data_IF_554869605956
#
_entry.id   IF_554869605956
#
_cell.length_a   1.000
_cell.length_b   1.000
_cell.length_c   1.000
_cell.angle_alpha   90.00
_cell.angle_beta   90.00
_cell.angle_gamma   90.00
#
_symmetry.space_group_name_H-M   'P 1'
#
loop_
_entity.id
_entity.type
_entity.pdbx_description
1 polymer ?
#
# COMPACT_ATOMS: atom_id res chain seq x y z
N UNK A 1 -1.18 9.03 -6.10
CA UNK A 1 -2.55 9.07 -5.75
C UNK A 1 -2.51 10.52 -4.66
N UNK A 2 -1.59 10.38 -4.09
CA UNK A 2 -1.62 12.16 -2.90
C UNK A 2 -1.23 13.39 -3.73
N UNK A 3 -0.92 13.14 -4.70
CA UNK A 3 -0.08 14.22 -5.46
C UNK A 3 -1.66 14.65 -6.61
N UNK A 4 -1.68 13.62 -7.10
CA UNK A 4 -3.91 13.79 -7.70
C UNK A 4 -4.74 14.40 -6.99
N UNK A 5 -4.53 13.96 -5.72
CA UNK A 5 -5.73 15.28 -4.76
C UNK A 5 -5.07 16.10 -4.34
N UNK A 6 -4.43 16.64 -4.04
CA UNK A 6 -3.21 18.19 -3.87
C UNK A 6 -3.94 18.79 -5.44
N UNK A 7 -3.60 18.55 -6.83
CA UNK A 7 -3.68 19.21 -7.63
C UNK A 7 -5.60 19.20 -8.28
N UNK A 8 -6.25 17.88 -7.53
CA UNK A 8 -7.59 18.06 -7.97
C UNK A 8 -8.48 19.48 -8.23
N UNK A 9 -8.48 20.43 -7.26
CA UNK A 9 -8.93 21.01 -7.20
C UNK A 9 -8.89 22.31 -8.77
N UNK A 10 -7.50 22.11 -8.92
CA UNK A 10 -7.12 23.34 -10.15
C UNK A 10 -7.72 22.00 -11.26
N UNK A 11 -7.49 21.19 -11.21
CA UNK A 11 -7.63 19.97 -12.33
C UNK A 11 -8.80 20.22 -12.68
N UNK A 12 -10.03 20.15 -11.49
CA UNK A 12 -11.27 20.24 -11.76
C UNK A 12 -11.72 21.86 -12.45
N UNK A 13 -10.93 23.03 -11.94
CA UNK A 13 -11.04 23.91 -12.57
C UNK A 13 -10.90 23.89 -14.05
N UNK A 14 -9.42 23.71 -14.25
CA UNK A 14 -9.16 23.42 -15.49
C UNK A 14 -10.14 22.53 -16.67
N UNK A 15 -10.87 21.61 -16.13
CA UNK A 15 -11.67 20.51 -17.17
C UNK A 15 -12.57 21.44 -16.88
N UNK A 16 -13.43 22.45 -16.06
CA UNK A 16 -14.84 23.13 -16.32
C UNK A 16 -14.43 24.14 -17.16
N UNK A 17 -13.10 25.12 -16.92
CA UNK A 17 -12.54 26.05 -18.45
C UNK A 17 -12.56 25.28 -19.50
N UNK A 18 -12.22 23.86 -20.22
CA UNK A 18 -12.17 23.54 -21.11
C UNK A 18 -13.71 22.78 -22.02
N UNK A 19 -14.57 22.73 -20.78
CA UNK A 19 -15.78 22.16 -21.33
C UNK A 19 -16.68 23.90 -21.71
N UNK A 20 -16.21 24.61 -20.90
CA UNK A 20 -16.91 25.71 -21.10
C UNK A 20 -16.42 26.53 -22.60
N UNK A 21 -15.50 26.29 -22.97
CA UNK A 21 -14.57 26.52 -24.22
C UNK A 21 -15.14 25.94 -25.39
N UNK A 22 -15.45 25.20 -25.23
CA UNK A 22 -16.42 23.52 -25.97
C UNK A 22 -17.75 23.75 -26.30
N UNK A 23 -19.08 24.66 -25.11
CA UNK A 23 -20.13 25.19 -25.32
C UNK A 23 -20.17 26.89 -25.63
N UNK A 24 -18.91 27.36 -25.84
CA UNK A 24 -19.25 28.60 -26.37
C UNK A 24 -17.52 28.71 -26.83
N UNK A 25 -17.51 27.89 -28.22
CA UNK A 25 -16.66 28.69 -28.78
C UNK A 25 -16.44 29.84 -29.38
N UNK A 26 -15.13 30.12 -29.29
CA UNK A 26 -14.66 31.90 -29.17
C UNK A 26 -14.42 32.14 -30.55
N UNK A 27 -14.87 33.34 -31.15
CA UNK A 27 -14.23 33.64 -32.62
C UNK A 27 -12.79 33.12 -32.96
N UNK A 28 -12.75 32.86 -33.58
CA UNK A 28 -11.19 33.07 -34.17
C UNK A 28 -10.56 33.87 -34.67
N UNK A 29 -9.54 35.02 -33.63
CA UNK A 29 -9.37 36.07 -33.62
C UNK A 29 -8.20 35.85 -34.94
N UNK A 30 -8.38 36.19 -36.10
CA UNK A 30 -7.55 36.50 -37.10
C UNK A 30 -6.23 37.68 -36.61
N UNK A 31 -5.47 37.28 -35.59
CA UNK A 31 -4.38 37.71 -35.60
C UNK A 31 -3.13 37.22 -35.24
N UNK A 32 -2.31 37.88 -35.09
CA UNK A 32 -0.38 37.48 -35.38
C UNK A 32 -0.33 36.60 -34.45
N UNK A 33 0.23 35.73 -34.56
CA UNK A 33 0.56 34.61 -33.83
C UNK A 33 1.35 34.54 -31.98
N UNK A 34 1.26 35.87 -31.39
CA UNK A 34 2.24 35.93 -30.52
C UNK A 34 1.24 37.10 -29.50
N UNK A 35 0.16 37.26 -29.81
CA UNK A 35 -0.68 37.90 -28.47
C UNK A 35 -1.87 37.14 -27.58
N UNK A 36 -1.24 37.30 -26.34
CA UNK A 36 -2.00 36.31 -25.45
C UNK A 36 -3.37 36.87 -25.40
N UNK A 37 -4.44 36.21 -25.90
CA UNK A 37 -6.01 36.11 -26.10
C UNK A 37 -6.50 37.11 -25.00
N UNK A 38 -7.51 38.38 -24.94
CA UNK A 38 -7.71 39.53 -24.35
C UNK A 38 -8.64 38.03 -23.11
N UNK A 39 -8.84 38.29 -21.98
CA UNK A 39 -9.64 37.67 -20.65
C UNK A 39 -10.96 38.24 -21.32
N UNK A 40 -11.66 37.06 -21.89
CA UNK A 40 -13.08 37.29 -21.93
C UNK A 40 -13.97 36.96 -21.44
N UNK A 41 -14.62 37.88 -20.16
CA UNK A 41 -15.38 38.25 -19.04
C UNK A 41 -16.65 37.85 -19.32
N UNK A 42 -17.26 37.51 -20.45
CA UNK A 42 -18.77 37.43 -20.98
C UNK A 42 -19.85 37.61 -19.70
N UNK A 43 -20.45 38.31 -19.79
CA UNK A 43 -21.73 37.94 -18.34
C UNK A 43 -22.11 36.78 -19.34
N UNK A 44 -22.10 36.25 -20.53
CA UNK A 44 -22.54 35.13 -21.01
C UNK A 44 -21.78 33.36 -20.20
N UNK A 45 -20.50 34.03 -20.47
CA UNK A 45 -19.73 32.48 -19.69
C UNK A 45 -19.49 32.48 -18.17
N UNK A 46 -19.57 33.56 -17.68
CA UNK A 46 -20.00 33.52 -15.89
C UNK A 46 -21.66 32.37 -15.37
N UNK A 47 -22.59 32.92 -16.76
CA UNK A 47 -23.96 32.37 -16.46
C UNK A 47 -23.62 30.87 -16.51
N UNK A 48 -23.05 30.27 -17.80
CA UNK A 48 -22.92 29.08 -18.27
C UNK A 48 -22.06 28.48 -16.78
N UNK A 49 -21.07 28.90 -16.60
CA UNK A 49 -20.51 28.49 -15.38
C UNK A 49 -20.87 28.11 -13.89
N UNK A 50 -21.93 28.89 -14.10
CA UNK A 50 -23.00 28.83 -12.72
C UNK A 50 -23.60 27.95 -12.95
N UNK A 51 -24.21 27.71 -14.06
CA UNK A 51 -25.07 26.48 -14.51
C UNK A 51 -24.32 25.00 -14.15
N UNK A 52 -23.11 24.93 -15.05
CA UNK A 52 -22.19 24.21 -14.92
C UNK A 52 -21.89 23.18 -13.62
N UNK A 53 -21.71 24.02 -12.90
CA UNK A 53 -21.47 23.99 -11.13
C UNK A 53 -22.45 23.07 -11.04
N UNK A 54 -23.80 24.36 -11.45
CA UNK A 54 -24.85 23.64 -10.81
C UNK A 54 -25.46 21.94 -11.11
N UNK A 55 -24.50 21.14 -12.25
CA UNK A 55 -25.31 20.00 -13.07
C UNK A 55 -26.05 20.56 -13.83
N UNK A 56 -26.66 21.60 -14.43
CA UNK A 56 -28.21 21.68 -15.15
C UNK A 56 -27.50 21.14 -16.34
N UNK A 57 -26.15 20.96 -17.21
CA UNK A 57 -25.61 21.11 -18.34
C UNK A 57 -24.77 19.56 -18.16
N UNK A 58 -24.91 18.91 -17.23
CA UNK A 58 -24.68 16.84 -17.08
C UNK A 58 -25.13 16.33 -17.94
N UNK A 59 -25.93 16.73 -18.76
CA UNK A 59 -26.97 15.46 -19.83
C UNK A 59 -26.48 15.98 -21.10
N UNK A 60 -25.97 16.89 -21.27
CA UNK A 60 -25.99 17.52 -22.79
C UNK A 60 -24.53 16.83 -23.24
N UNK A 61 -24.58 16.91 -24.70
CA UNK A 61 -23.73 15.95 -25.33
C UNK A 61 -23.00 17.08 -26.07
N UNK A 62 -21.58 17.02 -25.43
CA UNK A 62 -20.36 17.68 -26.31
C UNK A 62 -19.41 17.09 -27.09
N UNK A 63 -18.96 17.29 -27.76
CA UNK A 63 -17.62 16.81 -28.59
C UNK A 63 -16.27 17.55 -28.14
N UNK A 64 -15.70 16.63 -27.75
CA UNK A 64 -14.79 16.96 -26.98
C UNK A 64 -13.03 16.04 -27.72
N UNK A 65 -11.78 16.86 -27.76
CA UNK A 65 -10.64 16.01 -27.62
C UNK A 65 -9.98 15.59 -26.78
N UNK A 66 -10.04 14.08 -27.22
CA UNK A 66 -9.09 13.37 -25.53
C UNK A 66 -8.05 13.08 -26.10
N UNK A 67 -7.19 13.02 -25.25
CA UNK A 67 -5.63 11.94 -25.78
C UNK A 67 -6.19 10.37 -25.78
N UNK A 68 -5.43 10.00 -26.66
CA UNK A 68 -5.58 8.41 -27.02
C UNK A 68 -4.71 7.87 -26.73
N UNK A 69 -5.18 6.37 -25.65
CA UNK A 69 -4.23 5.82 -25.41
C UNK A 69 -3.60 4.48 -26.34
N UNK A 70 -2.84 4.56 -26.89
CA UNK A 70 -2.12 3.95 -27.90
C UNK A 70 -2.34 2.21 -27.70
N UNK A 71 -3.24 1.89 -28.25
CA UNK A 71 -3.09 0.35 -27.87
C UNK A 71 -1.82 -0.72 -28.19
N UNK A 72 -1.43 -1.40 -26.96
CA UNK A 72 0.20 -1.56 -26.55
C UNK A 72 0.14 -2.48 -27.38
N UNK A 73 1.57 -2.54 -28.63
CA UNK A 73 1.83 -4.04 -28.92
C UNK A 73 2.60 -4.55 -28.04
N UNK A 74 1.62 -5.83 -27.33
CA UNK A 74 2.77 -6.83 -26.87
C UNK A 74 4.27 -7.71 -27.85
N UNK A 75 5.52 -7.11 -27.28
CA UNK A 75 5.95 -7.74 -27.72
C UNK A 75 6.56 -9.06 -26.65
N UNK A 76 6.57 -10.37 -27.19
CA UNK A 76 6.84 -11.57 -26.60
C UNK A 76 8.33 -12.14 -26.33
N UNK A 77 8.93 -11.78 -25.75
CA UNK A 77 10.29 -11.61 -25.13
C UNK A 77 10.95 -12.89 -24.51
N UNK A 78 12.06 -13.42 -25.17
CA UNK A 78 12.57 -14.20 -23.90
C UNK A 78 13.31 -14.05 -22.01
N UNK A 79 13.11 -14.98 -21.21
CA UNK A 79 13.29 -14.71 -20.34
C UNK A 79 14.71 -13.90 -19.70
N UNK A 80 14.87 -12.90 -18.95
CA UNK A 80 16.09 -12.30 -18.56
C UNK A 80 16.08 -10.77 -19.51
N UNK A 81 14.87 -10.79 -20.70
CA UNK A 81 15.16 -9.39 -21.61
C UNK A 81 13.70 -8.63 -20.86
N UNK A 82 13.26 -9.14 -19.95
CA UNK A 82 12.00 -8.53 -19.73
C UNK A 82 11.88 -6.85 -19.58
N UNK A 83 12.65 -6.52 -18.24
CA UNK A 83 12.94 -4.91 -18.21
C UNK A 83 13.24 -3.68 -19.19
N UNK A 84 14.05 -4.49 -20.11
CA UNK A 84 14.34 -3.78 -21.50
C UNK A 84 12.97 -3.72 -22.22
N UNK A 85 12.47 -4.91 -22.26
CA UNK A 85 11.30 -4.88 -23.37
C UNK A 85 10.40 -3.63 -22.95
N UNK A 86 10.11 -3.85 -21.32
CA UNK A 86 9.37 -2.82 -20.61
C UNK A 86 10.22 -1.32 -20.99
N UNK A 87 10.72 -1.39 -21.02
CA UNK A 87 11.62 -0.33 -21.54
C UNK A 87 11.57 0.37 -22.60
N UNK A 88 11.66 -0.18 -23.38
CA UNK A 88 10.90 0.22 -25.35
C UNK A 88 9.79 0.21 -25.32
N UNK A 89 8.93 -0.31 -24.98
CA UNK A 89 7.69 -0.50 -25.00
C UNK A 89 7.55 1.36 -24.04
N UNK A 90 8.10 1.55 -23.20
CA UNK A 90 7.64 2.87 -22.95
C UNK A 90 8.20 4.54 -23.49
N UNK A 91 9.17 3.73 -24.52
CA UNK A 91 9.85 5.25 -25.63
C UNK A 91 9.08 5.14 -26.11
N UNK A 92 8.34 3.59 -27.01
CA UNK A 92 7.76 3.56 -28.41
C UNK A 92 6.10 5.04 -27.70
N UNK A 93 5.42 4.43 -26.76
CA UNK A 93 4.52 5.20 -26.30
C UNK A 93 4.17 6.65 -25.86
N UNK A 94 5.59 7.20 -25.52
CA UNK A 94 6.14 8.55 -25.25
C UNK A 94 6.60 9.26 -26.58
N UNK A 95 6.55 8.27 -27.76
CA UNK A 95 7.07 9.25 -29.00
C UNK A 95 5.23 8.99 -30.00
N UNK A 96 4.40 8.48 -29.29
CA UNK A 96 2.93 8.17 -29.98
C UNK A 96 1.75 8.67 -29.17
N UNK A 97 2.34 9.61 -28.23
CA UNK A 97 1.18 10.06 -27.16
C UNK A 97 0.45 11.13 -27.38
N UNK A 98 0.72 12.03 -28.28
CA UNK A 98 0.42 13.29 -28.55
C UNK A 98 -1.06 13.15 -29.00
N UNK A 99 -1.31 12.26 -29.78
CA UNK A 99 -2.47 11.65 -30.58
C UNK A 99 -3.98 12.41 -29.79
N UNK A 100 -4.35 12.84 -30.20
CA UNK A 100 -5.75 13.14 -29.57
C UNK A 100 -7.22 12.78 -30.80
N UNK A 101 -8.06 12.34 -30.01
CA UNK A 101 -9.38 11.83 -30.98
C UNK A 101 -10.42 12.81 -30.58
N UNK A 102 -11.48 13.09 -31.46
CA UNK A 102 -12.50 13.31 -31.12
C UNK A 102 -14.00 12.38 -31.09
N UNK A 103 -14.14 12.65 -29.39
CA UNK A 103 -15.37 11.74 -29.46
C UNK A 103 -16.42 12.96 -28.68
N UNK A 104 -17.51 12.45 -29.17
CA UNK A 104 -19.05 12.91 -28.31
C UNK A 104 -19.04 11.99 -27.15
N UNK A 105 -19.47 12.88 -25.92
CA UNK A 105 -19.61 12.66 -24.68
C UNK A 105 -20.36 13.32 -23.61
N UNK A 106 -21.42 12.95 -22.75
CA UNK A 106 -22.30 13.81 -22.00
C UNK A 106 -21.04 14.74 -21.22
N UNK A 107 -21.51 16.33 -21.06
CA UNK A 107 -20.77 16.65 -19.99
C UNK A 107 -19.98 16.14 -18.53
N UNK A 108 -21.26 15.34 -18.48
CA UNK A 108 -20.64 14.48 -16.86
C UNK A 108 -19.73 13.48 -16.82
N UNK A 109 -19.56 12.71 -18.63
CA UNK A 109 -18.56 12.26 -18.57
C UNK A 109 -17.06 12.81 -18.83
N UNK A 110 -17.29 13.91 -19.55
CA UNK A 110 -16.01 14.18 -20.21
C UNK A 110 -15.52 15.27 -19.02
N UNK A 111 -16.58 15.90 -18.07
CA UNK A 111 -16.05 16.91 -16.91
C UNK A 111 -14.90 15.75 -16.25
N UNK A 112 -15.13 14.00 -16.16
CA UNK A 112 -14.09 13.41 -15.30
C UNK A 112 -13.22 13.18 -15.89
N UNK A 113 -13.03 12.64 -17.45
CA UNK A 113 -11.98 12.32 -18.52
C UNK A 113 -10.85 13.33 -18.60
N UNK A 114 -11.38 14.59 -18.63
CA UNK A 114 -10.70 15.91 -18.54
C UNK A 114 -10.06 16.12 -17.19
N UNK A 115 -10.20 16.31 -16.33
CA UNK A 115 -10.37 16.01 -14.70
C UNK A 115 -8.80 15.22 -14.41
N UNK A 116 -8.97 14.16 -15.35
CA UNK A 116 -8.01 13.64 -15.06
C UNK A 116 -6.99 13.46 -15.84
N UNK A 117 -6.57 13.93 -17.07
CA UNK A 117 -5.85 14.53 -18.19
C UNK A 117 -5.58 15.79 -17.30
N UNK A 118 -5.88 16.99 -17.15
CA UNK A 118 -5.65 18.08 -16.40
C UNK A 118 -4.53 17.89 -15.09
N UNK A 119 -5.55 16.89 -14.53
CA UNK A 119 -4.66 16.31 -12.76
C UNK A 119 -3.18 16.00 -13.59
N UNK A 120 -3.01 15.26 -15.05
CA UNK A 120 -1.56 14.50 -15.11
C UNK A 120 -0.59 15.65 -15.94
N UNK A 121 -0.75 16.59 -16.29
CA UNK A 121 -0.54 17.65 -16.92
C UNK A 121 -0.17 18.24 -15.67
N UNK A 122 -0.78 18.91 -14.81
CA UNK A 122 -0.31 19.22 -13.65
C UNK A 122 0.87 18.82 -12.86
N UNK A 123 0.79 17.40 -13.28
CA UNK A 123 2.14 17.36 -12.39
C UNK A 123 3.47 16.84 -13.15
N UNK A 124 4.27 17.57 -12.77
CA UNK A 124 5.77 17.66 -12.96
C UNK A 124 6.08 16.27 -12.32
N UNK A 125 6.76 15.24 -13.08
CA UNK A 125 7.51 13.94 -13.16
C UNK A 125 8.57 14.42 -12.67
N UNK A 126 9.32 15.06 -13.09
CA UNK A 126 10.73 15.67 -12.65
C UNK A 126 10.99 15.85 -11.13
N UNK A 127 10.12 17.23 -11.06
CA UNK A 127 9.98 17.45 -9.74
C UNK A 127 9.20 16.47 -8.69
N UNK A 128 8.55 15.30 -9.02
CA UNK A 128 8.04 13.89 -8.40
C UNK A 128 9.46 13.99 -8.37
N UNK A 129 10.01 12.98 -8.77
CA UNK A 129 11.05 11.95 -8.79
C UNK A 129 12.01 12.19 -8.25
N UNK A 130 12.44 13.94 -7.96
CA UNK A 130 12.84 14.59 -7.91
C UNK A 130 13.11 14.70 -5.70
N UNK A 131 11.58 15.04 -5.70
CA UNK A 131 10.67 14.62 -4.21
C UNK A 131 10.88 13.49 -3.59
N UNK A 132 11.00 12.44 -4.73
CA UNK A 132 10.89 10.66 -3.91
C UNK A 132 12.55 10.39 -3.65
N UNK A 133 13.26 10.95 -4.37
CA UNK A 133 14.47 10.74 -3.91
C UNK A 133 14.74 10.94 -2.32
N UNK A 134 14.73 12.76 -2.70
CA UNK A 134 14.91 13.07 -1.35
C UNK A 134 13.89 12.75 -0.02
N UNK A 135 12.94 12.39 -0.37
CA UNK A 135 11.72 11.73 0.78
C UNK A 135 12.92 10.23 0.97
N UNK A 136 13.48 9.25 0.52
CA UNK A 136 14.46 7.95 0.45
C UNK A 136 15.61 8.62 0.96
N UNK A 137 16.23 9.65 0.70
CA UNK A 137 17.60 10.23 1.36
C UNK A 137 17.52 10.75 2.80
N UNK A 138 16.57 11.42 3.23
CA UNK A 138 16.40 11.74 4.47
C UNK A 138 15.33 11.82 4.94
N UNK A 139 14.36 10.44 4.58
CA UNK A 139 13.28 9.72 5.64
C UNK A 139 12.92 8.45 5.54
N UNK A 140 13.99 7.94 4.64
CA UNK A 140 14.27 6.20 4.32
C UNK A 140 14.36 5.18 5.72
N UNK A 141 13.50 4.73 5.80
CA UNK A 141 13.64 3.24 6.87
C UNK A 141 13.52 2.01 6.14
N UNK A 142 14.48 1.26 6.73
CA UNK A 142 14.99 0.04 6.09
C UNK A 142 15.00 -1.11 7.37
N UNK A 143 14.07 -1.80 7.41
CA UNK A 143 13.51 -2.73 8.48
C UNK A 143 14.35 -4.40 8.02
N UNK A 144 15.19 -4.80 8.41
CA UNK A 144 16.43 -5.72 7.99
C UNK A 144 15.69 -7.06 9.28
N UNK A 145 14.66 -8.12 8.97
CA UNK A 145 14.74 -8.75 9.86
C UNK A 145 15.40 -9.62 9.92
N UNK A 146 15.34 -10.68 10.59
CA UNK A 146 16.62 -12.58 11.13
C UNK A 146 17.70 -12.00 11.08
N UNK A 147 18.38 -10.68 11.39
CA UNK A 147 20.15 -10.59 10.95
C UNK A 147 20.85 -11.21 12.12
N UNK A 148 20.04 -11.90 12.67
CA UNK A 148 20.90 -12.88 13.44
C UNK A 148 21.38 -14.43 13.01
N UNK A 149 20.85 -14.58 12.03
CA UNK A 149 20.66 -15.86 10.77
C UNK A 149 22.41 -15.44 10.37
N UNK A 150 22.63 -14.45 9.96
CA UNK A 150 23.90 -13.75 9.40
C UNK A 150 25.02 -13.74 10.76
N UNK A 151 25.09 -13.61 11.91
CA UNK A 151 25.93 -13.91 12.86
C UNK A 151 26.63 -14.13 13.36
N UNK A 152 26.41 -15.97 12.66
CA UNK A 152 27.09 -17.34 13.29
C UNK A 152 28.55 -17.51 13.35
N UNK A 153 29.33 -17.52 13.83
CA UNK A 153 30.86 -18.58 13.86
C UNK A 153 30.45 -19.80 14.12
N UNK A 154 30.71 -20.92 12.81
CA UNK A 154 30.48 -22.23 12.70
C UNK A 154 32.05 -22.59 13.40
N UNK A 155 31.70 -23.02 14.77
CA UNK A 155 33.26 -23.86 15.15
C UNK A 155 33.17 -25.16 13.65
N UNK A 156 34.26 -25.30 13.41
CA UNK A 156 34.97 -26.04 12.45
C UNK A 156 34.35 -26.19 10.80
N UNK A 157 34.75 -25.61 10.01
CA UNK A 157 35.10 -25.88 8.79
C UNK A 157 33.68 -26.29 7.96
N UNK A 158 33.52 -25.04 7.44
CA UNK A 158 31.82 -25.85 6.78
C UNK A 158 31.71 -23.92 5.92
N UNK A 159 30.28 -24.19 4.76
CA UNK A 159 29.87 -22.84 3.92
C UNK A 159 30.09 -21.43 5.36
N UNK A 160 30.70 -21.25 5.96
CA UNK A 160 30.30 -19.86 6.72
C UNK A 160 30.87 -18.33 6.06
N UNK A 161 31.55 -18.73 4.86
CA UNK A 161 31.69 -17.58 3.99
C UNK A 161 30.56 -16.35 3.09
N UNK A 162 29.78 -17.54 3.14
CA UNK A 162 28.38 -17.07 2.53
C UNK A 162 27.69 -16.15 3.71
N UNK A 163 27.71 -16.50 5.41
CA UNK A 163 26.93 -15.63 5.75
C UNK A 163 27.89 -14.37 6.41
N UNK A 164 28.97 -14.29 6.48
CA UNK A 164 29.36 -12.86 6.67
C UNK A 164 29.81 -12.37 5.26
N UNK A 165 29.95 -12.82 4.38
CA UNK A 165 29.73 -12.21 3.00
C UNK A 165 28.15 -11.04 3.10
N UNK A 166 27.34 -12.20 3.76
CA UNK A 166 25.85 -11.38 3.55
C UNK A 166 25.93 -9.79 4.49
N UNK A 167 26.74 -9.76 5.82
CA UNK A 167 27.01 -8.69 6.11
C UNK A 167 28.33 -7.69 5.63
N UNK A 168 28.65 -8.26 4.94
CA UNK A 168 29.54 -7.04 4.57
C UNK A 168 29.29 -6.54 2.90
N UNK A 169 28.36 -7.49 2.48
CA UNK A 169 27.69 -6.80 1.26
C UNK A 169 26.68 -5.67 2.02
N UNK A 170 25.95 -5.97 3.08
CA UNK A 170 25.21 -5.20 3.79
C UNK A 170 25.88 -3.54 4.30
N UNK A 171 26.94 -3.77 4.22
CA UNK A 171 27.95 -2.81 5.01
C UNK A 171 28.24 -1.20 4.29
N UNK A 172 28.17 -1.51 3.19
CA UNK A 172 27.90 0.27 2.21
C UNK A 172 26.53 0.76 1.91
N UNK A 173 25.69 -0.06 2.35
CA UNK A 173 24.69 0.32 2.53
C UNK A 173 24.00 0.78 4.41
N UNK A 174 24.64 0.70 5.23
CA UNK A 174 24.50 1.35 6.40
C UNK A 174 25.70 2.30 6.74
N UNK A 175 26.90 2.47 5.71
CA UNK A 175 27.80 3.46 6.26
C UNK A 175 27.96 4.29 5.57
N UNK A 176 26.79 4.44 4.39
CA UNK A 176 26.68 5.30 3.05
C UNK A 176 27.20 5.10 1.89
N UNK A 177 26.41 4.69 0.65
CA UNK A 177 26.73 4.55 -0.55
C UNK A 177 25.80 5.22 -1.69
N UNK A 178 26.18 5.26 -2.57
CA UNK A 178 25.30 5.62 -3.88
C UNK A 178 25.18 4.52 -4.72
N UNK A 179 23.31 4.75 -4.51
CA UNK A 179 23.11 3.11 -5.27
C UNK A 179 22.13 3.98 -6.82
N UNK A 180 22.26 3.21 -7.59
CA UNK A 180 21.63 3.52 -8.62
C UNK A 180 20.17 2.75 -9.10
N UNK A 181 19.34 3.48 -9.24
CA UNK A 181 17.50 3.22 -9.17
C UNK A 181 17.29 3.78 -11.02
N UNK A 182 16.32 3.34 -10.77
CA UNK A 182 15.17 3.75 -12.42
C UNK A 182 15.27 5.32 -12.08
N UNK A 183 14.77 5.55 -10.89
CA UNK A 183 14.50 7.23 -10.60
C UNK A 183 15.46 7.92 -10.50
N UNK A 184 17.14 7.75 -10.22
CA UNK A 184 17.91 8.12 -10.42
C UNK A 184 19.06 7.80 -8.82
N UNK A 185 19.92 8.62 -8.93
CA UNK A 185 21.10 8.23 -7.73
C UNK A 185 20.42 8.59 -6.62
N UNK A 186 20.41 7.50 -5.58
CA UNK A 186 19.83 7.51 -3.84
C UNK A 186 21.16 7.23 -3.26
N UNK A 187 21.48 8.30 -2.10
CA UNK A 187 22.26 8.56 -0.94
C UNK A 187 22.18 7.59 0.43
N UNK A 188 22.41 6.22 0.87
CA UNK A 188 21.97 6.16 1.87
C UNK A 188 22.50 6.57 3.23
N UNK A 189 22.94 7.77 3.15
CA UNK A 189 23.96 8.40 4.48
C UNK A 189 23.04 8.59 5.39
N UNK A 190 21.92 8.77 5.09
CA UNK A 190 20.92 9.13 6.34
C UNK A 190 19.97 8.30 6.35
N UNK A 191 19.33 7.49 6.04
CA UNK A 191 18.42 6.10 5.69
C UNK A 191 18.63 5.56 6.92
N UNK A 192 17.85 5.73 8.01
CA UNK A 192 17.30 4.88 8.81
C UNK A 192 17.07 2.92 9.02
N UNK A 193 18.56 2.48 9.95
CA UNK A 193 18.27 0.86 9.57
C UNK A 193 17.78 0.10 11.23
N UNK A 194 17.00 -0.26 11.07
CA UNK A 194 16.06 -1.10 11.71
C UNK A 194 16.39 -2.57 11.61
N UNK A 195 17.17 -3.47 12.69
CA UNK A 195 17.16 -4.64 12.35
C UNK A 195 16.54 -5.72 13.15
N UNK A 196 16.27 -6.55 13.59
CA UNK A 196 15.31 -7.66 14.15
C UNK A 196 16.06 -8.84 13.93
N UNK A 197 16.36 -9.25 15.22
CA UNK A 197 16.57 -11.17 15.15
C UNK A 197 16.21 -11.39 16.72
N UNK A 198 16.00 -13.16 16.85
CA UNK A 198 15.38 -13.67 18.17
C UNK A 198 16.86 -14.11 18.98
N UNK A 199 17.75 -14.12 18.26
CA UNK A 199 19.21 -14.51 18.82
C UNK A 199 19.47 -15.15 20.11
N UNK A 200 18.53 -16.16 19.49
CA UNK A 200 18.87 -17.33 20.51
C UNK A 200 20.46 -18.35 20.48
N UNK A 201 20.46 -18.34 19.19
CA UNK A 201 21.83 -19.21 19.03
C UNK A 201 23.21 -18.70 18.28
N UNK A 202 22.68 -17.09 18.46
CA UNK A 202 24.11 -16.22 18.26
C UNK A 202 23.77 -15.12 19.14
N UNK A 203 24.82 -14.12 19.42
CA UNK A 203 24.65 -13.10 20.09
C UNK A 203 24.98 -11.33 19.52
N UNK A 204 24.05 -10.70 19.39
CA UNK A 204 25.25 -9.46 18.16
C UNK A 204 26.26 -9.57 18.47
N UNK A 205 27.14 -9.53 19.86
CA UNK A 205 28.33 -10.07 19.44
C UNK A 205 29.25 -10.24 18.36
N UNK A 206 28.58 -11.51 17.70
CA UNK A 206 28.98 -12.09 16.62
C UNK A 206 28.64 -11.82 15.53
N UNK A 207 28.19 -10.81 15.41
CA UNK A 207 28.25 -9.60 13.90
C UNK A 207 29.76 -9.23 13.92
N UNK A 208 29.63 -8.90 12.42
CA UNK A 208 31.16 -8.17 12.39
C UNK A 208 31.46 -6.86 12.81
N UNK A 209 32.66 -6.45 13.23
CA UNK A 209 32.90 -5.25 14.16
C UNK A 209 32.25 -4.02 13.93
N UNK A 210 32.76 -3.87 13.06
CA UNK A 210 31.90 -2.39 11.76
C UNK A 210 30.73 -2.54 11.44
N UNK A 211 29.56 -3.48 11.34
CA UNK A 211 28.40 -3.59 11.84
C UNK A 211 27.96 -3.35 12.75
N UNK A 212 28.36 -4.05 14.05
CA UNK A 212 28.39 -3.52 15.13
C UNK A 212 28.39 -2.31 15.29
N UNK A 213 28.95 -1.81 14.71
CA UNK A 213 29.74 0.12 15.42
C UNK A 213 28.38 1.01 14.44
N UNK A 214 27.69 0.35 13.40
CA UNK A 214 26.59 0.82 12.53
C UNK A 214 25.08 0.63 13.60
N UNK A 215 25.31 -0.41 14.16
CA UNK A 215 24.38 -0.43 14.88
C UNK A 215 24.17 0.09 16.87
N UNK A 216 24.31 1.53 16.50
CA UNK A 216 24.07 1.65 18.37
C UNK A 216 23.58 1.70 19.40
N UNK A 217 22.36 1.67 18.96
CA UNK A 217 20.95 1.77 19.85
C UNK A 217 20.81 -0.33 19.80
N UNK A 218 20.52 -0.33 20.98
CA UNK A 218 20.19 -1.48 21.10
C UNK A 218 18.75 -1.80 22.01
N UNK A 219 18.03 -2.28 21.65
CA UNK A 219 16.27 -2.73 22.72
C UNK A 219 16.20 -3.71 22.94
N UNK A 220 15.87 -4.90 23.79
CA UNK A 220 15.71 -5.49 23.56
C UNK A 220 13.96 -5.91 24.28
N UNK A 221 13.35 -6.71 23.42
CA UNK A 221 11.52 -6.33 23.78
C UNK A 221 11.11 -8.00 24.27
N UNK A 222 9.80 -7.77 25.46
CA UNK A 222 9.64 -8.64 26.41
C UNK A 222 8.71 -9.83 25.57
N UNK A 223 8.63 -11.22 25.74
CA UNK A 223 7.74 -11.98 25.43
C UNK A 223 6.28 -11.16 25.84
N UNK A 224 5.42 -11.68 24.87
CA UNK A 224 4.10 -11.36 25.03
C UNK A 224 3.49 -12.67 25.80
N UNK A 225 2.59 -11.91 26.90
CA UNK A 225 1.46 -12.64 28.04
C UNK A 225 -0.14 -12.46 27.30
N UNK A 226 -0.79 -13.56 28.03
CA UNK A 226 -1.94 -13.43 27.70
C UNK A 226 -2.74 -11.73 28.04
N UNK A 227 -2.57 -11.08 28.77
CA UNK A 227 -2.96 -10.26 28.98
C UNK A 227 -3.25 -9.65 27.89
N UNK A 228 -1.57 -9.30 27.56
CA UNK A 228 -0.87 -8.49 25.77
C UNK A 228 -1.85 -8.77 24.47
N UNK A 229 -2.49 -10.25 24.63
CA UNK A 229 -3.00 -10.83 24.01
C UNK A 229 -4.59 -10.53 23.88
N UNK A 230 -4.99 -10.40 24.55
CA UNK A 230 -6.25 -9.08 25.04
C UNK A 230 -5.95 -7.65 24.46
N UNK A 231 -5.19 -6.85 24.96
CA UNK A 231 -5.12 -6.01 24.71
C UNK A 231 -4.90 -5.91 22.83
N UNK A 232 -3.99 -6.71 22.44
CA UNK A 232 -3.58 -6.68 20.73
C UNK A 232 -4.79 -7.12 19.99
N UNK A 233 -5.85 -7.80 20.79
CA UNK A 233 -7.34 -8.00 20.34
C UNK A 233 -7.90 -6.90 20.12
N UNK A 234 -8.14 -5.98 21.39
CA UNK A 234 -9.22 -4.95 21.51
C UNK A 234 -8.62 -3.34 21.46
N UNK A 235 -7.58 -3.08 21.66
CA UNK A 235 -7.01 -1.69 21.85
C UNK A 235 -5.64 -1.20 20.43
N UNK A 236 -5.08 -1.64 19.62
CA UNK A 236 -5.10 -1.41 18.17
C UNK A 236 -6.29 -1.14 17.87
N UNK A 237 -5.79 -0.12 16.63
CA UNK A 237 -6.55 0.72 15.65
C UNK A 237 -6.87 -0.66 14.30
N UNK A 238 -7.80 -1.36 13.88
CA UNK A 238 -8.13 -2.04 13.18
C UNK A 238 -7.58 -3.14 13.71
N UNK A 239 -7.63 -3.93 14.89
CA UNK A 239 -7.79 -4.90 15.46
C UNK A 239 -8.52 -6.01 14.87
N UNK A 240 -7.75 -7.65 15.38
CA UNK A 240 -8.16 -8.48 14.53
C UNK A 240 -9.77 -8.77 14.93
N UNK A 241 -10.44 -8.42 15.97
CA UNK A 241 -11.50 -8.47 16.43
C UNK A 241 -12.76 -7.37 15.68
N UNK A 242 -11.93 -6.08 15.63
CA UNK A 242 -12.78 -4.61 14.53
C UNK A 242 -12.48 -5.26 13.50
N UNK A 243 -11.40 -5.90 12.59
CA UNK A 243 -11.12 -6.58 11.29
C UNK A 243 -12.45 -7.51 11.28
N UNK A 244 -12.82 -8.60 12.05
CA UNK A 244 -13.87 -9.57 11.71
C UNK A 244 -14.93 -9.39 11.92
N UNK A 245 -15.36 -7.90 12.78
CA UNK A 245 -16.64 -7.81 12.84
C UNK A 245 -16.93 -6.60 11.74
N UNK A 246 -16.13 -5.57 11.07
CA UNK A 246 -16.12 -5.25 10.14
C UNK A 246 -16.65 -6.20 8.67
N UNK A 247 -15.68 -7.25 8.69
CA UNK A 247 -15.89 -8.11 7.38
C UNK A 247 -17.04 -8.90 7.21
N UNK A 248 -17.89 -9.55 8.77
CA UNK A 248 -19.11 -10.18 8.46
C UNK A 248 -20.32 -8.96 8.35
N UNK A 249 -20.34 -7.66 8.80
CA UNK A 249 -20.77 -6.81 8.30
C UNK A 249 -21.46 -6.18 6.86
N UNK A 250 -19.94 -6.82 6.12
CA UNK A 250 -20.74 -6.92 4.89
C UNK A 250 -21.80 -7.82 4.23
N UNK A 251 -21.81 -8.71 5.03
CA UNK A 251 -23.29 -9.65 4.29
C UNK A 251 -24.07 -9.64 5.61
N UNK A 252 -24.07 -8.05 6.04
CA UNK A 252 -25.13 -7.75 7.42
C UNK A 252 -24.81 -8.82 8.41
N UNK A 253 -24.51 -9.56 8.51
CA UNK A 253 -23.81 -10.13 10.05
C UNK A 253 -23.30 -9.18 10.80
N UNK A 254 -24.04 -8.59 12.36
CA UNK A 254 -23.45 -8.16 13.68
C UNK A 254 -22.72 -9.35 14.35
N UNK A 255 -21.28 -9.27 14.70
CA UNK A 255 -20.21 -9.78 15.08
C UNK A 255 -20.30 -9.08 16.28
N UNK A 256 -20.48 -9.53 17.79
CA UNK A 256 -19.85 -9.27 19.02
C UNK A 256 -18.83 -9.57 19.83
N UNK A 257 -17.78 -9.29 19.73
CA UNK A 257 -17.08 -9.86 21.02
C UNK A 257 -17.02 -9.68 22.57
N UNK A 258 -17.49 -10.70 23.49
CA UNK A 258 -17.97 -10.81 24.65
C UNK A 258 -16.50 -10.71 25.46
N UNK A 259 -16.27 -9.72 26.63
CA UNK A 259 -14.47 -9.33 27.15
C UNK A 259 -14.04 -10.99 27.63
N UNK A 260 -14.89 -11.85 27.91
CA UNK A 260 -14.68 -12.84 28.78
C UNK A 260 -14.57 -14.13 27.54
N UNK A 261 -14.97 -13.60 26.19
CA UNK A 261 -14.66 -14.42 25.20
C UNK A 261 -13.39 -13.73 24.40
N UNK A 262 -12.74 -12.82 24.39
CA UNK A 262 -11.92 -11.77 24.17
C UNK A 262 -10.35 -12.81 25.05
N UNK A 263 -10.92 -13.23 26.08
CA UNK A 263 -9.58 -13.74 27.34
C UNK A 263 -9.72 -14.84 26.98
N UNK A 264 -10.60 -15.91 26.37
CA UNK A 264 -10.60 -17.14 26.28
C UNK A 264 -9.48 -17.28 25.25
N UNK A 265 -9.93 -16.38 24.06
CA UNK A 265 -8.81 -16.59 22.56
C UNK A 265 -7.59 -16.37 23.07
N UNK A 266 -7.48 -15.35 23.87
CA UNK A 266 -5.65 -15.08 24.39
C UNK A 266 -5.48 -16.30 24.81
N UNK A 267 -5.93 -16.44 25.81
CA UNK A 267 -5.86 -17.61 27.32
C UNK A 267 -5.32 -19.26 25.60
N UNK A 268 -5.97 -19.28 25.00
CA UNK A 268 -6.06 -20.12 24.26
C UNK A 268 -4.62 -20.45 23.14
N UNK A 269 -4.37 -18.92 22.68
CA UNK A 269 -3.46 -18.51 21.88
C UNK A 269 -1.86 -18.48 22.65
N UNK A 270 -2.02 -18.00 24.02
CA UNK A 270 -1.09 -18.10 24.85
C UNK A 270 -0.42 -20.10 25.17
N UNK A 271 -1.94 -20.71 25.82
CA UNK A 271 -1.31 -22.28 25.75
C UNK A 271 -0.70 -22.70 24.45
N UNK A 272 -1.36 -23.05 23.47
CA UNK A 272 -0.96 -23.32 22.31
C UNK A 272 0.60 -22.82 22.08
N UNK A 273 1.08 -21.65 22.41
CA UNK A 273 2.33 -21.41 22.02
C UNK A 273 3.46 -22.00 23.23
N UNK A 274 2.88 -21.92 24.73
CA UNK A 274 3.68 -22.85 25.28
C UNK A 274 3.96 -24.27 24.92
N UNK A 275 2.51 -25.01 24.39
CA UNK A 275 2.79 -26.57 24.31
C UNK A 275 3.65 -26.85 22.82
N UNK A 276 3.51 -26.16 21.39
CA UNK A 276 4.27 -26.13 20.15
C UNK A 276 5.26 -24.92 20.27
N UNK A 277 5.20 -24.50 19.35
CA UNK A 277 6.13 -23.34 19.00
C UNK A 277 5.83 -22.74 19.18
N UNK A 278 6.51 -21.23 19.68
CA UNK A 278 6.05 -19.61 20.07
C UNK A 278 5.80 -18.71 18.75
N UNK A 279 5.00 -18.80 18.26
CA UNK A 279 4.51 -17.83 16.89
C UNK A 279 4.64 -16.63 17.30
N UNK A 280 4.78 -15.86 18.68
CA UNK A 280 4.01 -15.19 19.35
C UNK A 280 2.53 -14.52 18.83
N UNK A 281 2.32 -13.48 18.98
CA UNK A 281 1.04 -12.66 18.06
C UNK A 281 0.05 -13.40 17.16
N UNK A 282 1.21 -13.85 16.11
CA UNK A 282 0.80 -14.19 15.25
C UNK A 282 -0.37 -15.94 14.88
N UNK A 283 -0.33 -16.23 16.60
CA UNK A 283 -1.03 -17.40 16.60
C UNK A 283 -2.46 -17.06 16.62
N UNK A 284 -2.97 -15.41 17.03
CA UNK A 284 -4.07 -14.99 17.36
C UNK A 284 -4.71 -15.03 15.73
N UNK A 285 -3.75 -15.16 14.51
CA UNK A 285 -4.67 -15.40 13.38
C UNK A 285 -5.00 -16.81 13.51
N UNK A 286 -4.58 -17.58 13.30
CA UNK A 286 -4.90 -18.98 13.00
C UNK A 286 -6.30 -19.33 13.99
N UNK A 287 -6.00 -19.08 15.25
CA UNK A 287 -6.82 -19.28 16.25
C UNK A 287 -8.25 -18.63 15.77
N UNK A 288 -8.44 -16.86 15.61
CA UNK A 288 -9.56 -16.45 15.33
C UNK A 288 -9.82 -16.84 13.96
N UNK A 289 -9.16 -17.22 12.91
CA UNK A 289 -9.72 -17.77 11.70
C UNK A 289 -10.43 -19.13 11.96
N UNK A 290 -9.82 -20.29 12.42
CA UNK A 290 -10.46 -21.39 13.17
C UNK A 290 -11.72 -20.47 13.60
N UNK A 291 -11.87 -20.32 14.50
CA UNK A 291 -12.88 -20.04 15.59
C UNK A 291 -14.29 -18.94 14.29
N UNK A 292 -13.97 -18.48 13.70
CA UNK A 292 -14.63 -18.10 12.80
C UNK A 292 -15.06 -18.45 11.44
N UNK A 293 -14.57 -19.81 11.12
CA UNK A 293 -14.86 -20.70 9.84
C UNK A 293 -15.90 -20.69 9.73
N UNK A 294 -16.87 -21.24 10.60
CA UNK A 294 -18.26 -21.82 9.99
C UNK A 294 -19.28 -20.68 9.43
N UNK A 295 -19.08 -19.66 10.62
CA UNK A 295 -20.03 -18.32 10.94
C UNK A 295 -19.39 -17.42 9.22
N UNK A 296 -18.31 -17.45 9.39
CA UNK A 296 -17.42 -17.39 7.97
C UNK A 296 -18.06 -17.55 6.61
N UNK A 297 -18.37 -19.16 6.78
CA UNK A 297 -18.86 -19.72 5.97
C UNK A 297 -20.51 -19.46 5.38
N UNK A 298 -21.19 -19.47 6.66
CA UNK A 298 -22.80 -19.33 6.76
C UNK A 298 -23.17 -18.22 6.54
N UNK A 299 -21.97 -16.82 6.44
CA UNK A 299 -22.18 -15.55 6.85
C UNK A 299 -23.51 -14.95 5.67
N UNK A 300 -23.55 -15.36 4.62
CA UNK A 300 -24.53 -14.98 3.42
C UNK A 300 -25.98 -15.43 3.87
N UNK A 301 -26.05 -16.83 4.74
CA UNK A 301 -27.30 -17.36 5.05
C UNK A 301 -27.97 -16.74 6.37
N UNK A 302 -27.41 -15.72 7.27
CA UNK A 302 -27.40 -15.38 8.15
C UNK A 302 -27.56 -13.69 8.32
N UNK A 303 -27.87 -12.98 7.77
CA UNK A 303 -27.93 -11.70 7.60
C UNK A 303 -28.90 -11.14 8.33
N UNK A 304 -28.62 -9.74 8.58
CA UNK A 304 -29.64 -9.52 9.99
C UNK A 304 -29.65 -10.11 11.68
N UNK A 305 -29.19 -11.47 11.52
CA UNK A 305 -28.49 -12.11 12.63
C UNK A 305 -27.53 -11.45 13.57
N UNK A 306 -27.26 -11.11 14.83
CA UNK A 306 -26.01 -10.83 15.65
C UNK A 306 -25.85 -12.13 16.35
N UNK A 307 -24.20 -11.90 16.48
CA UNK A 307 -23.64 -13.48 16.80
C UNK A 307 -22.56 -12.76 17.75
N UNK A 308 -22.34 -13.31 19.11
CA UNK A 308 -21.70 -12.78 20.19
C UNK A 308 -21.36 -13.89 20.56
N UNK A 309 -19.64 -13.44 20.56
CA UNK A 309 -18.56 -14.54 20.94
C UNK A 309 -18.05 -14.09 22.33
N UNK A 310 -18.84 -15.16 22.89
CA UNK A 310 -18.15 -15.34 24.70
C UNK A 310 -17.44 -16.58 25.01
N UNK A 311 -17.13 -16.94 25.68
CA UNK A 311 -16.09 -18.13 26.08
C UNK A 311 -17.19 -19.47 25.68
N UNK A 312 -18.10 -19.35 25.92
CA UNK A 312 -19.21 -20.45 25.49
C UNK A 312 -18.69 -20.87 23.99
N UNK A 313 -18.61 -20.27 22.90
CA UNK A 313 -18.66 -19.88 22.17
C UNK A 313 -17.12 -20.43 21.63
N UNK A 314 -16.37 -19.74 22.32
CA UNK A 314 -14.72 -20.40 21.88
C UNK A 314 -14.40 -21.28 22.25
N UNK A 315 -15.22 -22.19 23.51
CA UNK A 315 -14.76 -23.71 24.06
C UNK A 315 -15.52 -24.81 23.00
N UNK A 316 -16.70 -24.02 22.45
CA UNK A 316 -17.65 -25.06 21.71
C UNK A 316 -16.88 -25.41 20.33
N UNK A 317 -15.81 -24.23 19.49
CA UNK A 317 -15.07 -24.42 18.19
C UNK A 317 -13.76 -24.82 18.71
N UNK A 318 -12.91 -24.39 19.44
CA UNK A 318 -11.86 -24.38 19.83
C UNK A 318 -11.41 -25.35 21.26
N UNK A 319 -12.18 -26.10 21.87
CA UNK A 319 -11.63 -26.67 23.18
C UNK A 319 -11.75 -28.10 23.02
N UNK A 320 -11.86 -28.53 21.56
CA UNK A 320 -11.16 -30.14 21.59
C UNK A 320 -9.78 -30.00 20.56
N UNK A 321 -9.56 -29.06 19.77
CA UNK A 321 -8.62 -28.83 18.95
C UNK A 321 -7.17 -29.09 20.17
N UNK A 322 -7.66 -27.73 20.92
CA UNK A 322 -6.44 -27.53 21.83
C UNK A 322 -6.03 -28.46 23.14
N UNK A 323 -6.45 -29.84 23.23
CA UNK A 323 -6.41 -30.94 24.03
C UNK A 323 -5.69 -31.87 23.13
N UNK A 324 -5.30 -31.68 21.66
CA UNK A 324 -5.05 -32.62 21.11
C UNK A 324 -3.76 -31.94 20.08
N UNK A 325 -2.56 -32.48 20.59
CA UNK A 325 -1.18 -31.26 20.29
C UNK A 325 -0.92 -31.77 19.04
N UNK A 326 -1.37 -32.62 18.60
CA UNK A 326 -0.49 -33.33 17.04
C UNK A 326 -1.51 -32.51 16.13
N UNK A 327 -3.02 -32.29 16.68
CA UNK A 327 -4.11 -31.53 15.42
C UNK A 327 -3.57 -29.92 15.60
N UNK A 328 -3.35 -29.60 16.93
CA UNK A 328 -2.97 -28.29 17.33
C UNK A 328 -1.78 -27.76 16.04
N UNK A 329 -0.77 -28.39 16.48
CA UNK A 329 0.66 -28.28 15.32
C UNK A 329 0.10 -27.97 13.43
N UNK A 330 -1.32 -28.91 13.28
CA UNK A 330 -1.91 -28.73 11.87
C UNK A 330 -2.30 -27.69 11.22
N UNK A 331 -3.41 -27.86 12.52
CA UNK A 331 -4.36 -26.79 12.84
C UNK A 331 -4.05 -25.21 12.98
N UNK A 332 -3.63 -24.91 13.83
CA UNK A 332 -3.25 -23.88 14.66
C UNK A 332 -1.82 -23.25 15.22
#
# INVERSE_FOLDING_TARGET
DVYKRQVRHRAEEAAFERVLDTLLPRPRTVGFANEPPPADHSVTRQKMRERLLKGDLDDREIEIEVAVRPVGVEIMAPPGMEEMTNQLQSLFQNLTSNRTRSRKLKVKDALKLLQEEEAAKMVNEEELKLKALAAVEQNGIVFIDEIDKVAKRGEYGGPDVSREGVQRDLLPLVEGCTISTKYGMVRSDHILFIASGAFHLAKPSDLIPELQGRLPIRVELSALSSEDFVRILTEPDASLTEQYAALLETEAVKLEFAADGVQRIAEIACHVNERTENIGARRLHTVMERLLEVISFEAPDRAGQTVTVDRAYVDGHLGELVKDEDLTRYIL
#
